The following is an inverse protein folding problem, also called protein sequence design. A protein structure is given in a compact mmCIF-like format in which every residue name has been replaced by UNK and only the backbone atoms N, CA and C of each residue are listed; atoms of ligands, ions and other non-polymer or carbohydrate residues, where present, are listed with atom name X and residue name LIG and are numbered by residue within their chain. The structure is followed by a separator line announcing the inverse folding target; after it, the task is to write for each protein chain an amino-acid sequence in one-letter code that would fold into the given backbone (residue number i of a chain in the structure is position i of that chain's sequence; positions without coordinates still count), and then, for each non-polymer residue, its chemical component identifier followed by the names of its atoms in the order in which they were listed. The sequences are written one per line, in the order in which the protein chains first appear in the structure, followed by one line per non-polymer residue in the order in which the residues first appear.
data_IF_981684635175
#
_entry.id   IF_981684635175
#
_cell.length_a   1.000
_cell.length_b   1.000
_cell.length_c   1.000
_cell.angle_alpha   90.00
_cell.angle_beta   90.00
_cell.angle_gamma   90.00
#
_symmetry.space_group_name_H-M   'P 1'
#
loop_
_entity.id
_entity.type
_entity.pdbx_description
1 polymer ?
#
# COMPACT_ATOMS: atom_id res chain seq x y z
N UNK A 1 10.86 12.16 10.27
CA UNK A 1 9.40 10.62 10.09
C UNK A 1 10.12 10.73 8.07
N UNK A 2 10.44 9.28 7.79
CA UNK A 2 10.47 8.91 6.30
C UNK A 2 9.99 9.78 5.65
N UNK A 3 9.30 9.59 4.22
CA UNK A 3 9.06 10.70 2.93
C UNK A 3 7.97 9.87 2.97
N UNK A 4 7.04 10.91 2.99
CA UNK A 4 5.48 9.94 2.79
C UNK A 4 5.68 10.17 0.73
N UNK A 5 5.68 8.85 0.11
CA UNK A 5 5.61 9.08 -1.06
C UNK A 5 3.75 9.10 -1.72
N UNK A 6 3.77 10.49 -1.15
CA UNK A 6 2.23 11.19 -1.78
C UNK A 6 1.80 11.25 -3.56
N UNK A 7 1.47 10.30 -3.97
CA UNK A 7 0.46 10.65 -5.00
C UNK A 7 -1.34 11.50 -4.56
N UNK A 8 -1.41 12.35 -5.03
CA UNK A 8 -2.19 13.04 -4.49
C UNK A 8 -3.79 12.04 -3.90
N UNK A 9 -3.61 11.02 -4.32
CA UNK A 9 -4.64 10.14 -4.09
C UNK A 9 -4.02 8.65 -2.98
N UNK A 10 -2.72 8.85 -2.66
CA UNK A 10 -2.43 8.22 -1.38
C UNK A 10 -1.41 8.19 -1.04
N UNK A 11 -1.61 8.12 0.52
CA UNK A 11 -0.80 8.16 1.08
C UNK A 11 -0.24 6.88 2.10
N UNK A 12 0.93 6.58 2.23
CA UNK A 12 1.53 5.03 3.24
C UNK A 12 2.45 5.90 4.50
N UNK A 13 2.46 5.02 5.27
CA UNK A 13 3.59 5.07 6.10
C UNK A 13 4.08 3.68 6.61
N UNK A 14 5.14 3.22 7.06
CA UNK A 14 5.31 1.96 7.72
C UNK A 14 6.20 2.61 8.76
N UNK A 15 5.83 2.02 10.40
CA UNK A 15 6.30 2.12 11.58
C UNK A 15 6.03 0.59 12.52
N UNK A 16 7.25 0.11 12.82
CA UNK A 16 7.05 -0.82 13.96
C UNK A 16 6.41 -2.34 13.48
N UNK A 17 6.77 -2.58 11.82
CA UNK A 17 6.37 -3.86 11.17
C UNK A 17 5.04 -3.40 11.07
N UNK A 18 4.04 -2.76 11.34
CA UNK A 18 2.91 -2.10 10.82
C UNK A 18 3.08 -1.25 9.53
N UNK A 19 2.26 -1.57 8.27
CA UNK A 19 1.98 -0.71 7.42
C UNK A 19 0.57 0.21 7.38
N UNK A 20 0.68 1.51 7.54
CA UNK A 20 -0.75 2.12 7.48
C UNK A 20 -0.68 2.68 6.45
N UNK A 21 -1.99 2.65 5.20
CA UNK A 21 -2.12 2.96 4.11
C UNK A 21 -3.57 3.64 4.07
N UNK A 22 -3.39 4.97 3.74
CA UNK A 22 -4.82 6.08 3.14
C UNK A 22 -4.84 6.72 1.71
N UNK A 23 -6.14 6.14 1.02
CA UNK A 23 -6.34 6.59 0.37
C UNK A 23 -7.50 7.00 -0.51
N UNK A 24 -7.96 7.52 -1.41
CA UNK A 24 -9.13 8.17 -1.86
C UNK A 24 -10.14 7.28 -2.37
N UNK A 25 -10.63 6.74 -1.07
CA UNK A 25 -11.68 5.22 -1.48
C UNK A 25 -13.22 6.02 -2.35
N UNK A 26 -13.30 7.39 -2.33
CA UNK A 26 -14.34 8.03 -3.63
C UNK A 26 -14.29 7.34 -4.91
N UNK A 27 -13.29 7.88 -5.58
CA UNK A 27 -12.65 7.34 -6.81
C UNK A 27 -12.02 5.86 -6.76
N UNK A 28 -11.18 5.41 -5.96
CA UNK A 28 -10.96 4.35 -5.96
C UNK A 28 -11.23 3.21 -4.88
N UNK A 29 -12.84 2.33 -4.65
CA UNK A 29 -13.10 1.68 -4.10
C UNK A 29 -12.57 0.79 -3.35
N UNK A 30 -11.23 0.27 -3.56
CA UNK A 30 -10.61 -0.83 -3.00
C UNK A 30 -9.03 -0.67 -3.09
N UNK A 31 -8.29 -0.96 -2.57
CA UNK A 31 -6.77 -0.96 -2.69
C UNK A 31 -6.43 -2.81 -2.62
N UNK A 32 -4.81 -3.23 -3.19
CA UNK A 32 -4.54 -4.28 -3.04
C UNK A 32 -2.97 -3.67 -2.75
N UNK A 33 -2.35 -4.85 -1.52
CA UNK A 33 -0.61 -3.93 -1.19
C UNK A 33 0.26 -5.32 -1.63
N UNK A 34 0.85 -5.28 -2.18
CA UNK A 34 2.20 -6.48 -2.30
C UNK A 34 3.16 -6.14 -2.18
N UNK A 35 4.09 -6.63 -1.09
CA UNK A 35 5.44 -6.34 -0.66
C UNK A 35 6.32 -7.51 -2.07
N UNK A 36 7.61 -6.33 -2.62
CA UNK A 36 7.98 -7.34 -3.52
C UNK A 36 9.89 -7.05 -2.91
N UNK A 37 10.14 -8.02 -2.59
CA UNK A 37 11.40 -8.46 -2.03
C UNK A 37 12.32 -9.54 -2.70
N UNK A 38 12.64 -10.39 -1.90
CA UNK A 38 13.34 -11.73 -2.24
C UNK A 38 12.30 -12.61 -2.88
N UNK A 39 10.98 -12.17 -2.02
CA UNK A 39 9.68 -12.72 -2.79
C UNK A 39 8.47 -11.91 -2.66
N UNK A 40 7.84 -12.36 -3.58
CA UNK A 40 6.37 -11.54 -3.79
C UNK A 40 5.49 -11.92 -3.26
N UNK A 41 4.98 -10.89 -1.80
CA UNK A 41 4.08 -11.34 -0.95
C UNK A 41 2.87 -10.20 -1.01
N UNK A 42 1.91 -10.70 -0.79
CA UNK A 42 0.17 -10.23 -0.71
C UNK A 42 0.19 -9.86 1.04
N UNK A 43 0.60 -8.86 0.90
CA UNK A 43 0.25 -7.91 2.65
C UNK A 43 -1.09 -7.59 2.66
N UNK A 44 -2.09 -6.81 1.25
CA UNK A 44 -3.37 -7.43 1.60
C UNK A 44 -3.91 -6.66 0.52
N UNK A 45 -5.47 -7.45 0.11
CA UNK A 45 -5.88 -7.46 -1.45
C UNK A 45 -7.40 -7.18 -1.00
N UNK A 46 -7.04 -6.54 -1.95
CA UNK A 46 -9.00 -5.30 -2.23
C UNK A 46 -9.79 -5.17 -0.84
N UNK A 47 -8.73 -4.49 -0.34
CA UNK A 47 -8.98 -3.85 1.49
C UNK A 47 -9.91 -2.41 0.83
N UNK A 48 -10.77 -1.80 1.59
CA UNK A 48 -11.99 -1.22 1.57
C UNK A 48 -12.07 -0.03 2.73
N UNK A 49 -13.02 1.00 2.90
CA UNK A 49 -12.40 2.06 3.46
C UNK A 49 -11.88 3.22 3.73
N UNK A 50 -10.76 3.11 2.71
CA UNK A 50 -10.13 4.41 2.63
C UNK A 50 -9.23 4.45 3.29
N UNK A 51 -8.79 3.54 4.04
CA UNK A 51 -7.56 3.24 5.37
C UNK A 51 -7.57 2.29 5.23
N UNK A 52 -6.44 1.40 5.83
CA UNK A 52 -5.93 -0.08 6.42
C UNK A 52 -4.73 0.41 7.37
N UNK A 53 -4.37 -0.59 8.29
CA UNK A 53 -3.29 -0.77 8.55
C UNK A 53 -3.25 -2.20 8.30
N UNK A 54 -1.75 -2.76 8.10
CA UNK A 54 -1.35 -3.98 7.80
C UNK A 54 -0.02 -4.49 8.09
N UNK A 55 0.03 -5.79 8.71
CA UNK A 55 0.72 -6.36 9.40
C UNK A 55 2.30 -6.73 8.77
N UNK A 56 3.22 -6.09 8.29
CA UNK A 56 4.22 -6.33 7.74
C UNK A 56 5.72 -6.72 8.46
N UNK A 57 5.31 -7.19 10.00
CA UNK A 57 6.51 -7.39 10.68
C UNK A 57 6.52 -8.81 10.66
N UNK A 58 6.73 -9.88 9.57
CA UNK A 58 6.61 -10.73 8.93
C UNK A 58 7.89 -10.55 7.71
N UNK A 59 7.45 -9.70 7.31
CA UNK A 59 8.00 -9.51 6.08
C UNK A 59 9.68 -9.44 5.84
N UNK A 60 10.66 -9.66 5.50
CA UNK A 60 12.41 -9.43 5.00
C UNK A 60 12.24 -8.02 4.94
N UNK A 61 13.92 -7.64 5.70
CA UNK A 61 13.82 -6.59 5.61
C UNK A 61 14.21 -6.06 3.89
N UNK A 62 13.97 -4.58 3.57
CA UNK A 62 14.15 -3.54 2.35
C UNK A 62 13.03 -4.36 1.20
N UNK A 63 13.26 -4.19 -0.02
CA UNK A 63 12.40 -4.25 -1.08
C UNK A 63 11.73 -3.10 -1.42
N UNK A 64 10.34 -3.57 -1.70
CA UNK A 64 9.56 -2.18 -2.48
C UNK A 64 7.91 -2.49 -1.92
N UNK A 65 6.86 -1.81 -1.87
CA UNK A 65 5.45 -1.72 -1.47
C UNK A 65 5.27 -1.57 -3.25
N UNK A 66 3.85 -2.50 -3.64
CA UNK A 66 3.24 -1.97 -5.15
C UNK A 66 1.85 -1.84 -3.91
N UNK A 67 1.27 -0.86 -4.42
CA UNK A 67 -0.20 -0.12 -4.29
C UNK A 67 -0.72 -0.07 -5.19
N UNK A 68 -2.03 -1.11 -5.27
CA UNK A 68 -2.24 -1.09 -6.63
C UNK A 68 -4.11 -0.60 -5.97
N UNK A 69 -4.36 0.42 -7.07
CA UNK A 69 -5.76 1.16 -6.52
C UNK A 69 -6.85 1.04 -7.65
N UNK A 70 -7.60 -0.02 -7.26
CA UNK A 70 -8.95 -0.14 -8.42
C UNK A 70 -10.09 0.62 -8.44
N UNK A 71 -10.34 1.64 -9.26
CA UNK A 71 -11.35 2.14 -9.69
C UNK A 71 -12.84 1.67 -10.96
N UNK A 72 -13.54 2.19 -10.78
CA UNK A 72 -14.21 1.49 -11.64
C UNK A 72 -14.12 1.28 -13.40
N UNK A 73 -13.44 2.17 -14.00
CA UNK A 73 -12.91 2.37 -14.98
C UNK A 73 -11.48 2.59 -15.29
N UNK A 74 -10.45 2.83 -14.06
CA UNK A 74 -9.20 2.83 -14.31
C UNK A 74 -8.60 2.05 -13.29
N UNK A 75 -7.58 2.40 -12.81
CA UNK A 75 -7.15 1.58 -12.41
C UNK A 75 -5.27 2.37 -12.00
N UNK A 76 -4.48 2.51 -10.66
CA UNK A 76 -3.11 2.92 -10.50
C UNK A 76 -2.15 2.22 -9.80
N UNK A 77 -1.22 1.95 -10.27
CA UNK A 77 -0.34 1.06 -9.34
C UNK A 77 0.94 2.14 -8.93
N UNK A 78 1.19 2.16 -7.59
CA UNK A 78 2.15 2.99 -6.85
C UNK A 78 3.27 2.06 -6.63
N UNK A 79 4.51 2.14 -7.14
CA UNK A 79 5.59 1.35 -6.40
C UNK A 79 6.47 1.89 -5.38
N UNK A 80 6.97 1.56 -3.81
CA UNK A 80 7.55 2.93 -3.24
C UNK A 80 8.67 2.16 -2.54
N UNK A 81 10.21 2.80 -2.17
CA UNK A 81 11.16 2.08 -1.54
C UNK A 81 10.32 1.25 -0.04
N UNK A 82 10.48 0.36 0.31
CA UNK A 82 10.40 -0.11 1.95
C UNK A 82 11.32 0.30 2.40
#
# INVERSE_FOLDING_TARGET
APPVVASDDLEWSETDGTLHVRWNAADFPSLSVVHCGALRTTVGLRVTGGDVSLDTSALPNGGSFEFSVEGKLDGRCLAAPR
#
